data_IF_820849234241
#
_entry.id   IF_820849234241
#
_cell.length_a   1.000
_cell.length_b   1.000
_cell.length_c   1.000
_cell.angle_alpha   90.00
_cell.angle_beta   90.00
_cell.angle_gamma   90.00
#
_symmetry.space_group_name_H-M   'P 1'
#
loop_
_entity.id
_entity.type
_entity.pdbx_description
1 polymer ?
#
# COMPACT_ATOMS: atom_id res chain seq x y z
N UNK A 1 13.89 -3.02 -15.99
CA UNK A 1 13.57 -3.95 -14.70
C UNK A 1 13.39 -2.80 -13.02
N UNK A 2 12.52 -3.38 -12.35
CA UNK A 2 12.81 -2.08 -11.15
C UNK A 2 13.71 -2.43 -9.92
N UNK A 3 14.20 -1.96 -9.65
CA UNK A 3 15.62 -1.99 -9.23
C UNK A 3 15.53 -2.69 -7.65
N UNK A 4 14.47 -2.65 -7.40
CA UNK A 4 13.84 -3.09 -6.23
C UNK A 4 12.85 -4.62 -6.20
N UNK A 5 12.90 -5.14 -7.32
CA UNK A 5 12.75 -6.34 -8.16
C UNK A 5 13.86 -7.36 -8.14
N UNK A 6 15.07 -6.39 -8.81
CA UNK A 6 16.36 -7.06 -8.75
C UNK A 6 17.01 -7.50 -7.87
N UNK A 7 17.00 -6.95 -6.98
CA UNK A 7 17.48 -6.80 -5.58
C UNK A 7 16.38 -7.99 -4.81
N UNK A 8 15.22 -8.14 -5.19
CA UNK A 8 14.49 -9.48 -4.50
C UNK A 8 15.40 -10.60 -5.06
N UNK A 9 15.57 -10.77 -5.93
CA UNK A 9 16.17 -11.63 -6.81
C UNK A 9 17.35 -12.42 -6.11
N UNK A 10 18.24 -11.36 -6.25
CA UNK A 10 19.73 -11.71 -6.14
C UNK A 10 19.97 -11.76 -4.54
N UNK A 11 19.85 -10.56 -3.46
CA UNK A 11 19.81 -11.32 -2.18
C UNK A 11 18.58 -11.36 -1.16
N UNK A 12 17.24 -11.03 -1.56
CA UNK A 12 16.51 -11.37 -0.46
C UNK A 12 16.09 -12.65 -0.50
N UNK A 13 16.19 -13.74 -1.63
CA UNK A 13 15.29 -14.63 -1.89
C UNK A 13 16.73 -15.94 -1.66
N UNK A 14 17.48 -15.41 -1.60
CA UNK A 14 18.95 -16.37 -0.90
C UNK A 14 18.84 -16.01 0.53
N UNK A 15 18.51 -15.19 1.43
CA UNK A 15 18.28 -14.56 2.82
C UNK A 15 17.56 -15.44 3.21
N UNK A 16 15.95 -15.36 2.54
CA UNK A 16 14.97 -16.12 3.05
C UNK A 16 15.05 -17.57 3.30
N UNK A 17 15.66 -17.98 1.80
CA UNK A 17 16.29 -19.59 1.81
C UNK A 17 16.77 -20.21 3.20
N UNK A 18 17.57 -19.37 3.58
CA UNK A 18 18.90 -20.05 4.88
C UNK A 18 17.84 -19.47 5.73
N UNK A 19 16.97 -18.52 5.99
CA UNK A 19 16.95 -18.27 7.15
C UNK A 19 15.48 -19.07 7.77
N UNK A 20 14.91 -19.90 6.81
CA UNK A 20 13.23 -20.63 6.39
C UNK A 20 13.76 -22.07 6.22
N UNK A 21 15.16 -22.33 5.77
CA UNK A 21 15.31 -23.76 5.45
C UNK A 21 14.52 -24.22 4.25
N UNK A 22 14.18 -23.35 3.65
CA UNK A 22 13.55 -23.43 2.19
C UNK A 22 13.64 -24.68 0.95
N UNK A 23 13.24 -25.97 1.06
CA UNK A 23 13.97 -26.90 0.03
C UNK A 23 13.85 -26.45 -1.34
N UNK A 24 12.99 -25.52 -1.69
CA UNK A 24 12.74 -24.91 -2.81
C UNK A 24 12.97 -23.70 -3.11
N UNK A 25 13.59 -23.05 -4.08
CA UNK A 25 13.38 -21.69 -4.17
C UNK A 25 12.08 -21.06 -5.01
N UNK A 26 11.18 -21.95 -4.93
CA UNK A 26 9.55 -21.63 -5.23
C UNK A 26 8.34 -21.15 -4.20
N UNK A 27 9.40 -22.05 -2.94
CA UNK A 27 8.62 -21.74 -1.37
C UNK A 27 8.96 -20.52 -0.63
N UNK A 28 9.84 -19.61 -1.77
CA UNK A 28 10.52 -18.19 -1.33
C UNK A 28 9.00 -17.48 -1.14
N UNK A 29 8.71 -16.81 0.10
CA UNK A 29 7.44 -15.34 -0.17
C UNK A 29 8.07 -14.23 -1.12
N UNK A 30 7.00 -14.17 -1.80
CA UNK A 30 7.05 -13.05 -2.23
C UNK A 30 5.90 -12.19 -2.39
N UNK A 31 6.26 -10.94 -3.17
CA UNK A 31 5.45 -9.79 -3.03
C UNK A 31 4.13 -10.22 -4.39
N UNK A 32 2.62 -10.11 -4.39
CA UNK A 32 1.83 -10.46 -5.28
C UNK A 32 1.08 -9.62 -5.89
N UNK A 33 0.92 -8.78 -4.77
CA UNK A 33 0.68 -7.15 -5.42
C UNK A 33 0.17 -5.90 -4.11
N UNK A 34 0.20 -4.80 -4.39
CA UNK A 34 -0.12 -3.65 -3.28
C UNK A 34 -1.53 -3.10 -4.17
N UNK A 35 -2.32 -2.94 -3.13
CA UNK A 35 -3.58 -2.04 -3.16
C UNK A 35 -3.30 -0.93 -2.36
N UNK A 36 -3.87 0.29 -2.96
CA UNK A 36 -3.66 1.54 -2.45
C UNK A 36 -4.98 1.75 -2.46
N UNK A 37 -5.93 2.12 -1.28
CA UNK A 37 -7.61 2.50 -1.10
C UNK A 37 -6.88 3.88 -0.34
N UNK A 38 -8.18 4.64 -1.06
CA UNK A 38 -8.45 5.64 0.16
C UNK A 38 -9.91 5.62 0.29
N UNK A 39 -10.39 5.84 1.28
CA UNK A 39 -11.86 5.72 2.45
C UNK A 39 -12.48 6.96 2.17
N UNK A 40 -13.63 7.70 1.32
CA UNK A 40 -14.12 9.06 1.20
C UNK A 40 -15.31 8.97 1.90
N UNK A 41 -15.70 9.05 3.22
CA UNK A 41 -16.80 8.99 3.97
C UNK A 41 -17.83 10.53 3.16
N UNK A 42 -16.85 11.15 2.90
CA UNK A 42 -17.43 12.61 2.54
C UNK A 42 -17.87 12.69 1.35
N UNK A 43 -17.54 12.23 0.17
CA UNK A 43 -17.94 11.91 -1.21
C UNK A 43 -19.53 11.27 -1.26
N UNK A 44 -20.32 11.42 -0.10
CA UNK A 44 -21.61 10.86 0.23
C UNK A 44 -22.18 12.57 0.07
N UNK A 45 -21.75 13.38 0.23
CA UNK A 45 -22.19 14.85 0.49
C UNK A 45 -21.58 15.38 -0.92
N UNK A 46 -20.51 15.39 -1.57
CA UNK A 46 -19.42 15.69 -2.13
C UNK A 46 -19.08 15.10 -3.31
N UNK A 47 -19.44 14.38 -4.59
CA UNK A 47 -18.98 13.33 -5.57
C UNK A 47 -17.52 14.02 -6.24
N UNK A 48 -17.32 15.48 -6.21
CA UNK A 48 -15.97 15.93 -6.64
C UNK A 48 -15.04 15.85 -5.77
N UNK A 49 -14.86 15.27 -4.23
CA UNK A 49 -13.98 15.08 -3.88
C UNK A 49 -13.47 13.70 -4.30
N UNK A 50 -13.99 12.65 -4.61
CA UNK A 50 -13.77 11.43 -5.26
C UNK A 50 -13.00 11.90 -6.45
N UNK A 51 -13.65 12.98 -7.19
CA UNK A 51 -12.79 12.66 -8.31
C UNK A 51 -11.45 13.60 -8.21
N UNK A 52 -11.01 14.08 -7.52
CA UNK A 52 -9.92 14.78 -7.26
C UNK A 52 -9.03 14.02 -5.90
N UNK A 53 -9.48 12.83 -5.33
CA UNK A 53 -8.64 12.17 -4.81
C UNK A 53 -8.25 10.65 -5.95
N UNK A 54 -9.28 10.48 -6.65
CA UNK A 54 -8.88 9.94 -8.03
C UNK A 54 -7.72 9.86 -8.61
N UNK A 55 -7.51 11.26 -9.03
CA UNK A 55 -6.56 12.19 -9.49
C UNK A 55 -5.19 11.81 -8.89
N UNK A 56 -4.93 12.07 -7.64
CA UNK A 56 -4.40 12.46 -6.61
C UNK A 56 -3.46 10.70 -6.70
N UNK A 57 -4.42 9.73 -6.51
CA UNK A 57 -4.19 8.72 -6.83
C UNK A 57 -3.45 7.77 -8.16
N UNK A 58 -4.33 8.60 -8.77
CA UNK A 58 -3.59 8.05 -10.00
C UNK A 58 -1.94 8.78 -10.34
N UNK A 59 -1.63 10.18 -10.20
CA UNK A 59 -0.53 10.66 -10.08
C UNK A 59 0.44 10.04 -9.19
N UNK A 60 0.04 9.55 -8.08
CA UNK A 60 0.81 8.80 -6.90
C UNK A 60 1.40 7.30 -7.54
N UNK A 61 0.82 6.62 -8.23
CA UNK A 61 0.56 5.21 -8.90
C UNK A 61 0.91 5.32 -10.31
N UNK A 62 0.87 6.13 -10.81
CA UNK A 62 1.05 6.00 -12.25
C UNK A 62 0.00 5.03 -12.85
N UNK A 63 -0.91 4.50 -12.50
CA UNK A 63 -2.24 3.37 -12.71
C UNK A 63 -3.44 4.14 -12.42
N UNK A 64 -4.43 4.12 -13.71
CA UNK A 64 -5.97 4.42 -13.13
C UNK A 64 -6.44 3.82 -12.46
N UNK A 65 -7.33 4.54 -11.17
CA UNK A 65 -7.62 4.39 -10.05
C UNK A 65 -9.58 3.91 -10.67
N UNK A 66 -9.76 3.04 -9.30
CA UNK A 66 -11.37 2.33 -9.81
C UNK A 66 -12.19 3.35 -8.68
N UNK A 67 -13.06 3.57 -8.94
CA UNK A 67 -14.10 4.05 -7.96
C UNK A 67 -14.83 2.76 -7.30
N UNK A 68 -14.61 2.61 -5.69
CA UNK A 68 -15.61 1.96 -5.01
C UNK A 68 -16.75 2.19 -4.60
N UNK A 69 -17.48 1.56 -4.62
CA UNK A 69 -19.16 1.88 -4.40
C UNK A 69 -19.84 1.06 -3.58
N UNK A 70 -20.53 1.55 -2.78
CA UNK A 70 -21.00 0.80 -1.33
C UNK A 70 -21.79 -0.52 -1.86
N UNK A 71 -21.23 -1.77 -1.15
CA UNK A 71 -21.95 -2.48 -1.34
C UNK A 71 -23.56 -2.67 -0.66
N UNK A 72 -23.88 -2.41 0.38
CA UNK A 72 -24.99 -2.19 0.65
C UNK A 72 -25.54 -0.89 1.85
N UNK A 73 -27.14 -0.91 1.80
CA UNK A 73 -27.30 0.39 2.65
C UNK A 73 -27.29 0.49 3.69
N UNK A 74 -26.78 1.76 4.35
CA UNK A 74 -26.72 1.76 5.83
C UNK A 74 -27.27 3.44 6.07
N UNK A 75 -28.31 3.36 6.69
CA UNK A 75 -29.39 4.14 7.02
C UNK A 75 -28.69 5.42 8.04
N UNK A 76 -27.84 4.86 9.22
CA UNK A 76 -26.74 5.64 10.14
C UNK A 76 -25.91 6.50 9.30
N UNK A 77 -25.44 6.01 8.05
CA UNK A 77 -24.67 7.05 7.71
C UNK A 77 -24.75 7.57 6.17
N UNK A 78 -26.17 7.52 5.90
CA UNK A 78 -27.08 8.20 5.11
C UNK A 78 -26.43 7.58 3.43
N UNK A 79 -25.79 6.35 3.87
CA UNK A 79 -25.30 5.69 2.47
C UNK A 79 -26.83 4.63 1.79
N UNK A 80 -26.34 4.71 0.56
CA UNK A 80 -27.38 4.18 0.02
C UNK A 80 -26.49 3.01 -1.20
N UNK A 81 -26.66 1.83 -1.62
CA UNK A 81 -26.25 0.68 -2.22
C UNK A 81 -25.66 1.52 -3.72
N UNK A 82 -24.78 1.52 -4.31
CA UNK A 82 -23.89 1.82 -5.36
C UNK A 82 -23.82 3.17 -5.45
N UNK A 83 -24.06 3.86 -4.00
CA UNK A 83 -23.17 5.33 -4.00
C UNK A 83 -21.35 5.23 -3.98
N UNK A 84 -20.65 5.85 -4.49
CA UNK A 84 -19.52 6.09 -4.80
C UNK A 84 -18.90 6.68 -3.32
N UNK A 85 -17.92 5.42 -2.79
CA UNK A 85 -17.39 6.00 -1.47
C UNK A 85 -15.77 5.83 -1.32
N UNK A 86 -15.52 5.54 -2.38
CA UNK A 86 -13.38 5.93 -2.48
C UNK A 86 -12.94 5.57 -3.89
N UNK A 87 -11.60 5.38 -3.78
CA UNK A 87 -11.13 4.85 -4.95
C UNK A 87 -10.49 3.95 -4.34
N UNK A 88 -9.61 3.16 -5.18
CA UNK A 88 -8.71 2.44 -5.31
C UNK A 88 -7.97 1.80 -6.21
N UNK A 89 -6.42 1.35 -6.34
CA UNK A 89 -6.05 0.95 -7.26
C UNK A 89 -4.81 0.02 -6.82
N UNK A 90 -4.56 -1.43 -7.69
CA UNK A 90 -4.49 -2.90 -7.66
C UNK A 90 -2.81 -2.92 -7.83
N UNK A 91 -1.37 -2.12 -8.02
CA UNK A 91 -0.71 -2.82 -8.43
C UNK A 91 -0.05 -4.11 -8.54
N UNK A 92 0.92 -4.20 -9.84
CA UNK A 92 1.27 -5.57 -9.41
C UNK A 92 2.52 -5.26 -10.66
N UNK A 93 3.50 -7.00 -10.57
CA UNK A 93 4.57 -6.81 -11.39
C UNK A 93 5.95 -5.42 -10.64
N UNK A 94 6.65 -4.81 -12.02
CA UNK A 94 7.48 -3.79 -11.96
C UNK A 94 6.97 -2.66 -11.28
N UNK A 95 5.54 -2.20 -11.73
CA UNK A 95 4.94 -0.51 -11.17
C UNK A 95 5.16 -1.19 -9.59
N UNK A 96 4.50 -2.12 -9.25
CA UNK A 96 4.17 -2.84 -7.77
C UNK A 96 6.01 -2.43 -7.26
N UNK A 97 6.83 -3.01 -7.16
CA UNK A 97 8.04 -2.77 -7.29
C UNK A 97 8.34 -1.28 -7.14
N UNK A 98 8.36 -0.40 -8.25
CA UNK A 98 8.80 0.59 -8.08
C UNK A 98 7.86 2.01 -6.91
N UNK A 99 6.80 1.18 -6.66
CA UNK A 99 5.60 2.11 -5.58
C UNK A 99 6.39 1.79 -4.44
N UNK A 100 6.53 0.66 -4.32
CA UNK A 100 7.31 0.24 -3.02
C UNK A 100 8.89 0.85 -2.83
N UNK A 101 9.59 0.50 -3.66
CA UNK A 101 10.65 1.35 -3.45
C UNK A 101 10.72 2.66 -2.91
N UNK A 102 9.43 3.47 -3.91
CA UNK A 102 9.49 5.12 -3.42
C UNK A 102 8.58 5.46 -2.25
N UNK A 103 7.83 4.61 -1.92
CA UNK A 103 7.61 4.35 -0.53
C UNK A 103 8.33 4.20 0.61
N UNK A 104 8.94 3.31 0.52
CA UNK A 104 10.27 2.82 1.69
C UNK A 104 11.36 3.60 1.49
N UNK A 105 11.85 4.11 0.62
CA UNK A 105 12.96 5.33 0.78
C UNK A 105 12.29 6.88 0.12
N UNK A 106 11.59 7.04 0.09
CA UNK A 106 11.10 8.82 -0.19
C UNK A 106 9.74 9.20 1.20
N UNK A 107 8.75 8.21 0.36
CA UNK A 107 7.93 8.75 0.92
C UNK A 107 7.84 8.47 2.52
N UNK A 108 8.07 7.12 3.39
CA UNK A 108 8.28 6.95 4.76
C UNK A 108 9.18 8.29 5.73
N UNK A 109 10.06 8.42 4.91
CA UNK A 109 11.22 9.23 5.07
C UNK A 109 10.76 10.69 5.35
N UNK A 110 9.11 11.53 4.65
CA UNK A 110 8.80 12.43 4.47
C UNK A 110 7.65 12.85 5.56
N UNK A 111 7.44 11.37 6.43
CA UNK A 111 6.42 11.41 7.67
C UNK A 111 6.83 12.39 8.62
N UNK A 112 5.86 13.14 9.02
CA UNK A 112 6.22 13.80 10.37
C UNK A 112 6.37 12.84 11.82
N UNK A 113 7.35 13.33 12.26
CA UNK A 113 7.71 12.45 13.57
C UNK A 113 7.67 10.96 13.34
N UNK A 114 8.74 10.47 12.41
CA UNK A 114 8.48 9.16 11.68
C UNK A 114 9.59 8.26 12.97
N UNK A 115 8.81 7.16 13.57
CA UNK A 115 9.36 6.48 14.27
C UNK A 115 9.53 4.58 13.96
N UNK A 116 9.15 4.64 13.05
CA UNK A 116 8.99 3.43 12.18
C UNK A 116 7.61 3.13 11.47
N UNK A 117 7.16 1.60 10.95
CA UNK A 117 5.81 1.52 10.97
C UNK A 117 5.60 0.28 12.16
N UNK A 118 4.70 -0.14 12.20
CA UNK A 118 4.17 -1.08 13.22
C UNK A 118 4.32 -2.06 12.81
N UNK A 119 5.07 -2.73 13.43
CA UNK A 119 5.07 -4.69 12.86
C UNK A 119 4.49 -5.39 13.30
N UNK A 120 3.10 -4.80 14.10
CA UNK A 120 2.27 -5.67 14.29
C UNK A 120 0.64 -5.63 13.22
N UNK A 121 0.71 -4.79 12.44
CA UNK A 121 -0.47 -4.70 11.07
C UNK A 121 -0.12 -6.18 10.22
N UNK A 122 0.08 -7.14 10.89
CA UNK A 122 -0.02 -8.01 9.73
C UNK A 122 -1.53 -8.94 10.35
N UNK A 123 -2.12 -9.82 9.17
CA UNK A 123 -3.27 -10.58 9.01
C UNK A 123 -3.35 -11.71 9.43
N UNK A 124 -2.18 -12.48 10.27
CA UNK A 124 -2.18 -13.56 10.50
C UNK A 124 -1.90 -14.67 9.16
N UNK A 125 -2.13 -14.28 8.15
CA UNK A 125 -1.31 -14.83 6.57
C UNK A 125 -0.13 -14.22 5.79
N UNK A 126 0.60 -13.72 6.41
CA UNK A 126 1.92 -12.94 5.74
C UNK A 126 1.19 -11.90 5.19
N UNK A 127 -0.05 -11.12 5.17
CA UNK A 127 -0.32 -9.43 4.06
C UNK A 127 0.09 -8.31 5.50
N UNK A 128 0.62 -7.77 5.19
CA UNK A 128 0.60 -6.34 5.85
C UNK A 128 -0.14 -5.23 5.39
N UNK A 129 -1.15 -4.28 6.35
CA UNK A 129 -1.04 -3.25 5.90
C UNK A 129 -0.70 -2.30 6.59
N UNK A 130 -0.53 -0.72 5.91
CA UNK A 130 0.01 0.40 6.51
C UNK A 130 -1.05 1.53 6.09
N UNK A 131 -1.05 2.29 7.56
CA UNK A 131 -2.61 3.12 6.74
C UNK A 131 -1.43 4.68 7.07
N UNK A 132 -1.53 5.62 6.29
CA UNK A 132 -1.24 7.08 6.09
C UNK A 132 -2.41 7.68 6.14
N UNK A 133 -1.81 8.78 6.89
CA UNK A 133 -2.83 9.77 7.28
C UNK A 133 -2.64 11.06 6.34
N UNK A 134 -1.75 11.17 5.63
CA UNK A 134 -1.78 12.47 4.95
C UNK A 134 -0.80 12.15 3.23
N UNK A 135 -1.76 12.22 2.15
CA UNK A 135 -0.95 12.10 1.12
C UNK A 135 -0.28 12.52 0.14
N UNK A 136 0.23 13.89 1.63
CA UNK A 136 1.43 15.06 1.30
C UNK A 136 2.70 14.55 1.13
N UNK A 137 3.03 13.14 1.68
CA UNK A 137 4.34 12.34 1.88
C UNK A 137 4.85 11.74 0.77
N UNK A 138 3.90 11.96 -0.14
CA UNK A 138 4.26 11.57 -1.93
C UNK A 138 4.90 12.72 -2.48
N UNK A 139 5.78 12.78 -3.05
CA UNK A 139 6.86 13.61 -3.30
C UNK A 139 6.21 14.18 -5.31
N UNK A 140 4.86 12.99 -5.49
CA UNK A 140 4.27 13.60 -6.43
C UNK A 140 3.18 14.60 -6.82
N UNK A 141 3.07 14.70 -5.42
CA UNK A 141 1.94 15.78 -5.06
C UNK A 141 2.33 16.98 -5.03
N UNK A 142 1.69 17.89 -5.56
CA UNK A 142 1.76 19.69 -5.16
C UNK A 142 0.93 19.63 -3.97
N UNK A 143 1.52 20.37 -3.34
CA UNK A 143 0.68 20.75 -2.11
C UNK A 143 -0.40 21.97 -2.50
N UNK A 144 0.03 22.83 -3.34
CA UNK A 144 -0.92 24.07 -4.02
C UNK A 144 -2.24 23.54 -4.72
N UNK A 145 -2.04 22.18 -5.25
CA UNK A 145 -3.32 21.51 -5.46
C UNK A 145 -4.12 20.71 -4.93
N UNK A 146 -3.86 20.61 -3.98
CA UNK A 146 -4.83 19.70 -2.51
C UNK A 146 -5.52 20.32 -1.90
N UNK A 147 -6.70 20.17 -1.97
CA UNK A 147 -8.07 21.35 -1.27
C UNK A 147 -8.13 20.45 -0.13
N UNK A 148 -8.07 19.09 0.14
CA UNK A 148 -8.05 18.62 1.90
C UNK A 148 -7.02 17.44 2.23
N UNK A 149 -6.60 17.38 3.00
CA UNK A 149 -5.65 16.22 3.55
C UNK A 149 -6.46 14.37 3.59
N UNK A 150 -6.05 13.74 2.91
CA UNK A 150 -6.61 12.71 2.46
C UNK A 150 -5.89 11.58 3.09
N UNK A 151 -6.34 10.46 3.77
CA UNK A 151 -5.87 9.15 4.50
C UNK A 151 -6.27 8.54 3.19
N UNK A 152 -4.89 7.31 3.61
CA UNK A 152 -4.98 6.14 2.30
C UNK A 152 -4.51 4.91 3.24
N UNK A 153 -4.77 3.61 2.84
CA UNK A 153 -4.49 2.37 3.21
C UNK A 153 -3.62 1.55 2.35
N UNK A 154 -2.40 1.26 2.47
CA UNK A 154 -1.63 0.28 1.54
C UNK A 154 -1.47 -0.81 1.92
N UNK A 155 -1.82 -1.92 1.29
CA UNK A 155 -2.23 -3.23 1.81
C UNK A 155 -1.06 -4.40 0.55
N UNK A 156 -0.29 -4.98 1.67
CA UNK A 156 1.02 -5.70 0.48
C UNK A 156 0.76 -6.99 0.62
N UNK A 157 -0.04 -7.50 -0.31
CA UNK A 157 0.00 -8.72 -0.17
C UNK A 157 1.06 -9.45 -0.82
N UNK A 158 1.37 -10.79 0.42
CA UNK A 158 2.59 -12.12 -0.10
C UNK A 158 2.24 -13.09 -0.48
N UNK A 159 2.91 -14.09 -0.77
CA UNK A 159 2.63 -15.51 -1.05
C UNK A 159 3.08 -16.07 0.89
N UNK A 160 3.52 -16.02 1.62
CA UNK A 160 3.96 -16.04 2.62
C UNK A 160 2.83 -16.82 3.36
N UNK A 161 2.73 -17.72 4.09
CA UNK A 161 1.80 -18.48 5.44
C UNK A 161 2.25 -17.83 5.68
N UNK A 162 2.95 -17.37 6.88
CA UNK A 162 2.90 -16.43 8.18
C UNK A 162 3.06 -15.47 8.28
N UNK A 163 3.07 -14.84 9.40
CA UNK A 163 3.63 -13.59 9.70
C UNK A 163 4.89 -13.09 9.33
N UNK A 164 5.34 -14.42 10.42
CA UNK A 164 6.90 -14.19 10.51
C UNK A 164 7.79 -14.07 8.84
N UNK A 165 7.41 -15.03 8.13
CA UNK A 165 7.99 -15.26 7.19
C UNK A 165 7.65 -13.70 5.71
N UNK A 166 6.10 -13.20 6.34
CA UNK A 166 5.84 -11.60 5.53
C UNK A 166 6.76 -10.53 6.41
N UNK A 167 7.22 -10.46 7.15
CA UNK A 167 7.88 -9.73 8.12
C UNK A 167 8.95 -9.80 7.66
N UNK A 168 9.65 -11.21 8.00
CA UNK A 168 11.11 -10.90 7.32
C UNK A 168 11.19 -10.33 5.88
N UNK A 169 10.59 -11.06 5.15
CA UNK A 169 10.42 -10.58 3.57
C UNK A 169 10.57 -9.11 3.44
N UNK A 170 9.62 -8.10 4.12
CA UNK A 170 9.34 -6.63 4.36
C UNK A 170 10.66 -6.32 4.75
N UNK A 171 11.20 -6.80 5.80
CA UNK A 171 12.34 -6.20 6.50
C UNK A 171 13.39 -6.18 5.68
N UNK A 172 13.87 -7.72 4.80
CA UNK A 172 14.99 -7.84 3.80
C UNK A 172 14.68 -6.57 2.69
N UNK A 173 13.32 -6.11 2.28
CA UNK A 173 13.51 -5.45 1.56
C UNK A 173 13.50 -4.10 1.54
N UNK A 174 13.66 -3.62 2.57
CA UNK A 174 14.03 -2.55 2.92
C UNK A 174 12.94 -1.64 4.28
N UNK A 175 11.88 -2.13 4.46
CA UNK A 175 10.86 -1.68 5.41
C UNK A 175 11.08 -1.27 6.78
N UNK A 176 11.05 0.12 7.01
CA UNK A 176 11.82 0.68 8.37
C UNK A 176 10.22 0.04 9.32
N UNK A 177 10.57 -1.46 10.35
CA UNK A 177 9.56 -1.40 11.51
C UNK A 177 10.26 -0.70 12.25
N UNK A 178 9.57 -0.15 13.23
CA UNK A 178 9.36 -0.09 14.56
C UNK A 178 9.95 -1.51 15.46
N UNK A 179 11.53 -1.03 16.26
CA UNK A 179 11.85 -1.69 16.79
C UNK A 179 10.99 -1.95 18.39
#
# INVERSE_FOLDING_TARGET
MARLREFYTTDVVQKLQVEFNYKNVMEVPKIIKVVVNMGLGEAIQNVKILDSAATELNTITGQKSVVTKAKKSIATFKLRQGMPIGCMVTLRRDKMYEFLDRLMNVSLARVRDFKGVSSKAFDGKGNYTLGIKEQLIFPEINYDTVDKIKGMNITIVTSAKTDEEGRALLKYLGMPFRN
#
